data_IF_566272448102
#
_entry.id   IF_566272448102
#
_cell.length_a   1.000
_cell.length_b   1.000
_cell.length_c   1.000
_cell.angle_alpha   90.00
_cell.angle_beta   90.00
_cell.angle_gamma   90.00
#
_symmetry.space_group_name_H-M   'P 1'
#
loop_
_entity.id
_entity.type
_entity.pdbx_description
1 polymer ?
#
# COMPACT_ATOMS: atom_id res chain seq x y z
N UNK A 1 -97.05 -4.39 -140.44
CA UNK A 1 -98.03 -3.48 -140.45
C UNK A 1 -97.35 -2.51 -141.15
N UNK A 2 -98.80 -1.74 -141.33
CA UNK A 2 -98.76 -1.32 -142.68
C UNK A 2 -98.81 0.50 -143.07
N UNK A 3 -98.60 1.26 -143.84
CA UNK A 3 -99.39 1.21 -145.22
C UNK A 3 -98.67 1.83 -146.53
N UNK A 4 -99.37 1.88 -147.34
CA UNK A 4 -100.35 1.60 -148.60
C UNK A 4 -101.19 1.99 -149.48
N UNK A 5 -101.79 1.76 -150.26
CA UNK A 5 -102.64 2.81 -151.35
C UNK A 5 -101.48 3.35 -152.74
N UNK A 6 -101.83 3.39 -153.70
CA UNK A 6 -103.22 2.99 -154.79
C UNK A 6 -102.69 3.79 -156.20
N UNK A 7 -103.89 3.79 -157.25
CA UNK A 7 -104.54 2.48 -157.51
C UNK A 7 -104.69 2.67 -159.27
N UNK A 8 -105.32 2.04 -159.68
CA UNK A 8 -105.48 2.02 -161.69
C UNK A 8 -104.51 1.26 -162.42
N UNK A 9 -104.80 1.03 -163.53
CA UNK A 9 -105.81 0.11 -163.78
C UNK A 9 -105.91 0.25 -165.26
N UNK A 10 -106.50 -0.91 -166.17
CA UNK A 10 -107.00 -1.28 -167.43
C UNK A 10 -106.70 -1.81 -168.93
N UNK A 11 -107.03 -2.75 -169.39
CA UNK A 11 -106.99 -2.83 -171.00
C UNK A 11 -105.51 -3.06 -171.75
N UNK A 12 -105.56 -3.47 -172.81
CA UNK A 12 -106.10 -4.64 -173.01
C UNK A 12 -105.57 -5.07 -174.65
N UNK A 13 -106.10 -6.45 -175.15
CA UNK A 13 -105.74 -7.10 -176.79
C UNK A 13 -104.19 -7.20 -176.67
N UNK A 14 -103.97 -7.96 -177.70
CA UNK A 14 -104.50 -9.40 -178.12
C UNK A 14 -104.01 -9.69 -179.15
N UNK A 15 -102.53 -10.99 -179.16
CA UNK A 15 -102.58 -11.81 -180.46
C UNK A 15 -100.73 -11.15 -181.38
N UNK A 16 -100.87 -11.44 -182.49
CA UNK A 16 -100.23 -13.26 -182.63
C UNK A 16 -99.30 -13.74 -182.54
N UNK A 17 -99.32 -14.93 -182.80
CA UNK A 17 -98.01 -16.04 -182.53
C UNK A 17 -96.66 -15.70 -182.97
N UNK A 18 -95.69 -15.59 -182.43
CA UNK A 18 -94.49 -16.18 -182.43
C UNK A 18 -93.56 -16.94 -181.74
N UNK A 19 -92.54 -17.53 -181.80
CA UNK A 19 -91.25 -18.07 -180.97
C UNK A 19 -91.45 -17.53 -179.51
N UNK A 20 -90.86 -16.39 -179.82
CA UNK A 20 -90.62 -15.77 -178.74
C UNK A 20 -91.48 -15.71 -177.04
N UNK A 21 -92.54 -16.38 -177.11
CA UNK A 21 -93.27 -15.77 -175.67
C UNK A 21 -92.32 -17.14 -175.42
N UNK A 22 -92.12 -18.04 -175.55
CA UNK A 22 -91.15 -19.75 -175.15
C UNK A 22 -89.90 -19.44 -174.70
N UNK A 23 -89.27 -18.59 -175.09
CA UNK A 23 -88.03 -18.15 -174.73
C UNK A 23 -87.80 -16.87 -173.38
N UNK A 24 -89.50 -16.06 -173.87
CA UNK A 24 -89.51 -15.56 -172.54
C UNK A 24 -89.57 -16.15 -171.38
N UNK A 25 -90.92 -17.37 -171.44
CA UNK A 25 -90.98 -18.09 -170.57
C UNK A 25 -89.81 -18.36 -169.62
N UNK A 26 -88.70 -19.19 -170.52
CA UNK A 26 -87.80 -19.58 -169.78
C UNK A 26 -86.76 -18.82 -169.01
N UNK A 27 -86.55 -17.33 -169.78
CA UNK A 27 -85.65 -16.72 -168.90
C UNK A 27 -86.56 -16.12 -167.60
N UNK A 28 -87.87 -16.17 -167.46
CA UNK A 28 -88.76 -16.16 -166.45
C UNK A 28 -88.34 -16.97 -164.72
N UNK A 29 -88.36 -18.46 -165.68
CA UNK A 29 -87.86 -19.11 -165.04
C UNK A 29 -86.64 -19.21 -164.24
N UNK A 30 -85.97 -18.95 -165.72
CA UNK A 30 -84.07 -18.66 -165.16
C UNK A 30 -83.92 -17.44 -164.59
N UNK A 31 -84.81 -16.60 -164.58
CA UNK A 31 -84.27 -15.14 -163.53
C UNK A 31 -84.97 -15.98 -162.07
N UNK A 32 -86.01 -16.38 -162.06
CA UNK A 32 -86.71 -17.11 -160.62
C UNK A 32 -85.60 -17.82 -159.90
N UNK A 33 -84.98 -19.17 -160.62
CA UNK A 33 -83.82 -19.46 -159.88
C UNK A 33 -82.86 -18.92 -159.68
N UNK A 34 -82.21 -17.69 -160.75
CA UNK A 34 -80.81 -16.81 -160.28
C UNK A 34 -81.59 -15.98 -159.08
N UNK A 35 -82.71 -15.23 -158.71
CA UNK A 35 -83.35 -14.82 -157.81
C UNK A 35 -82.69 -15.82 -156.78
N UNK A 36 -83.46 -17.31 -156.33
CA UNK A 36 -83.27 -17.71 -155.38
C UNK A 36 -82.28 -18.25 -155.25
N UNK A 37 -81.17 -18.10 -156.44
CA UNK A 37 -79.62 -18.80 -155.64
C UNK A 37 -79.26 -17.63 -155.39
N UNK A 38 -79.29 -15.85 -155.91
CA UNK A 38 -79.23 -14.85 -154.93
C UNK A 38 -79.50 -14.75 -153.88
N UNK A 39 -80.69 -15.14 -153.39
CA UNK A 39 -81.15 -15.06 -151.90
C UNK A 39 -80.62 -15.71 -151.22
N UNK A 40 -80.13 -17.42 -151.58
CA UNK A 40 -79.48 -18.36 -150.74
C UNK A 40 -78.14 -18.54 -150.64
N UNK A 41 -76.98 -17.36 -151.43
CA UNK A 41 -75.91 -17.03 -151.49
C UNK A 41 -76.29 -15.27 -150.65
N UNK A 42 -77.43 -14.66 -150.52
CA UNK A 42 -76.82 -13.41 -149.39
C UNK A 42 -77.33 -14.25 -148.13
N UNK A 43 -78.63 -14.89 -148.04
CA UNK A 43 -78.69 -15.64 -146.32
C UNK A 43 -77.35 -16.02 -146.04
N UNK A 44 -76.66 -17.36 -147.01
CA UNK A 44 -75.64 -17.48 -146.50
C UNK A 44 -74.22 -16.65 -146.48
N UNK A 45 -74.12 -15.38 -146.97
CA UNK A 45 -72.77 -14.42 -146.54
C UNK A 45 -73.48 -14.01 -145.44
N UNK A 46 -75.00 -13.82 -145.33
CA UNK A 46 -75.05 -13.19 -143.54
C UNK A 46 -75.23 -13.96 -142.61
N UNK A 47 -75.10 -14.86 -142.90
CA UNK A 47 -74.98 -16.12 -141.81
C UNK A 47 -73.62 -16.41 -141.76
N UNK A 48 -72.65 -16.15 -142.91
CA UNK A 48 -71.25 -16.32 -142.18
C UNK A 48 -70.89 -15.08 -141.84
N UNK A 49 -71.11 -13.60 -141.98
CA UNK A 49 -71.14 -12.84 -141.66
C UNK A 49 -71.05 -12.47 -139.86
N UNK A 50 -72.45 -12.82 -139.83
CA UNK A 50 -72.58 -12.89 -138.29
C UNK A 50 -71.90 -14.10 -137.53
N UNK A 51 -71.54 -15.19 -138.16
CA UNK A 51 -70.99 -15.88 -137.35
C UNK A 51 -68.97 -15.42 -137.11
N UNK A 52 -68.90 -15.09 -138.48
CA UNK A 52 -67.71 -14.28 -138.75
C UNK A 52 -67.34 -12.81 -137.19
N UNK A 53 -68.55 -12.71 -137.28
CA UNK A 53 -68.54 -11.21 -135.84
C UNK A 53 -68.38 -12.05 -134.31
N UNK A 54 -69.23 -12.78 -134.23
CA UNK A 54 -69.28 -13.97 -133.33
C UNK A 54 -68.19 -14.39 -132.72
N UNK A 55 -67.23 -15.03 -134.31
CA UNK A 55 -66.03 -15.62 -133.70
C UNK A 55 -64.81 -14.28 -133.15
N UNK A 56 -65.12 -13.49 -133.64
CA UNK A 56 -64.36 -11.94 -133.45
C UNK A 56 -64.95 -11.62 -132.33
N UNK A 57 -65.71 -11.80 -131.75
CA UNK A 57 -66.12 -11.30 -130.24
C UNK A 57 -65.43 -12.06 -129.12
N UNK A 58 -65.63 -13.56 -129.52
CA UNK A 58 -65.15 -14.87 -128.84
C UNK A 58 -63.83 -14.85 -128.49
N UNK A 59 -63.08 -14.12 -129.98
CA UNK A 59 -61.18 -13.97 -129.60
C UNK A 59 -61.12 -12.85 -129.16
N UNK A 60 -61.82 -11.77 -129.14
CA UNK A 60 -61.45 -11.06 -128.64
C UNK A 60 -61.85 -10.89 -126.73
N UNK A 61 -62.72 -11.98 -126.46
CA UNK A 61 -62.95 -11.70 -124.81
C UNK A 61 -61.84 -12.64 -124.60
N UNK A 62 -61.56 -14.29 -125.43
CA UNK A 62 -60.56 -15.00 -124.93
C UNK A 62 -59.23 -13.87 -125.09
N UNK A 63 -58.81 -13.40 -125.86
CA UNK A 63 -57.51 -12.36 -125.60
C UNK A 63 -57.62 -11.79 -124.37
N UNK A 64 -58.80 -10.82 -123.92
CA UNK A 64 -58.76 -9.86 -122.90
C UNK A 64 -58.79 -11.48 -121.71
N UNK A 65 -58.95 -12.51 -121.72
CA UNK A 65 -59.44 -13.36 -120.49
C UNK A 65 -57.59 -14.13 -120.61
N UNK A 66 -57.20 -14.31 -121.44
CA UNK A 66 -55.51 -14.81 -122.11
C UNK A 66 -54.56 -13.71 -121.00
N UNK A 67 -54.87 -12.54 -121.34
CA UNK A 67 -54.18 -11.10 -120.99
C UNK A 67 -53.79 -11.19 -119.21
N UNK A 68 -55.27 -11.14 -118.85
CA UNK A 68 -55.98 -10.77 -117.94
C UNK A 68 -55.31 -12.15 -116.63
N UNK A 69 -55.25 -13.32 -117.03
CA UNK A 69 -54.67 -14.16 -116.56
C UNK A 69 -53.22 -14.42 -116.89
N UNK A 70 -52.94 -13.92 -118.07
CA UNK A 70 -51.27 -13.97 -117.42
C UNK A 70 -50.64 -12.97 -116.86
N UNK A 71 -51.29 -11.85 -116.76
CA UNK A 71 -50.96 -10.40 -115.47
C UNK A 71 -51.16 -10.95 -114.19
N UNK A 72 -52.41 -12.01 -113.94
CA UNK A 72 -52.51 -12.21 -112.54
C UNK A 72 -51.19 -13.23 -112.53
N UNK A 73 -51.07 -14.37 -112.94
CA UNK A 73 -50.06 -15.09 -113.42
C UNK A 73 -48.37 -14.33 -112.95
N UNK A 74 -48.05 -13.81 -113.71
CA UNK A 74 -46.95 -12.71 -113.62
C UNK A 74 -46.80 -11.96 -112.20
N UNK A 75 -48.10 -11.24 -112.15
CA UNK A 75 -47.56 -10.16 -110.66
C UNK A 75 -48.05 -11.66 -108.98
N UNK A 76 -48.22 -12.78 -109.54
CA UNK A 76 -48.14 -14.18 -108.55
C UNK A 76 -46.80 -14.50 -108.72
N UNK A 77 -46.13 -14.80 -109.55
CA UNK A 77 -44.42 -15.10 -109.74
C UNK A 77 -43.69 -14.03 -109.31
N UNK A 78 -44.00 -12.82 -109.74
CA UNK A 78 -42.69 -11.59 -109.17
C UNK A 78 -43.34 -11.36 -107.34
N UNK A 79 -44.60 -11.86 -107.09
CA UNK A 79 -45.29 -11.70 -105.60
C UNK A 79 -44.52 -13.25 -105.18
N UNK A 80 -44.11 -14.40 -105.67
CA UNK A 80 -43.30 -15.12 -105.00
C UNK A 80 -41.65 -15.35 -104.81
N UNK A 81 -41.15 -14.28 -105.99
CA UNK A 81 -39.93 -14.00 -106.17
C UNK A 81 -39.52 -12.99 -105.17
N UNK A 82 -40.67 -11.93 -104.52
CA UNK A 82 -39.58 -11.00 -103.85
C UNK A 82 -40.30 -11.86 -102.23
N UNK A 83 -40.81 -12.83 -102.57
CA UNK A 83 -41.06 -13.70 -100.97
C UNK A 83 -39.79 -14.54 -100.89
N UNK A 84 -39.39 -15.11 -102.14
CA UNK A 84 -38.27 -15.84 -101.84
C UNK A 84 -37.23 -15.54 -101.24
N UNK A 85 -36.66 -13.89 -102.10
CA UNK A 85 -36.08 -13.11 -101.84
C UNK A 85 -35.54 -12.90 -100.30
N UNK A 86 -36.94 -12.37 -100.26
CA UNK A 86 -37.24 -11.44 -98.63
C UNK A 86 -36.53 -12.64 -97.34
N UNK A 87 -36.94 -14.13 -98.00
CA UNK A 87 -36.49 -15.09 -97.28
C UNK A 87 -35.28 -15.50 -96.86
N UNK A 88 -34.85 -15.10 -98.27
CA UNK A 88 -33.10 -15.99 -98.50
C UNK A 88 -32.16 -14.78 -97.55
N UNK A 89 -32.36 -13.02 -97.84
CA UNK A 89 -31.71 -12.27 -96.70
C UNK A 89 -31.81 -12.73 -95.66
N UNK A 90 -33.17 -13.21 -95.02
CA UNK A 90 -33.23 -13.68 -93.46
C UNK A 90 -32.25 -15.12 -93.38
N UNK A 91 -32.31 -15.64 -93.73
CA UNK A 91 -31.59 -17.18 -93.93
C UNK A 91 -29.95 -16.40 -93.54
N UNK A 92 -29.67 -15.87 -94.78
CA UNK A 92 -28.61 -15.33 -94.72
C UNK A 92 -28.12 -14.53 -94.11
N UNK A 93 -28.87 -13.53 -93.22
CA UNK A 93 -28.36 -12.63 -92.31
C UNK A 93 -28.64 -13.69 -91.00
N UNK A 94 -29.42 -14.58 -90.31
CA UNK A 94 -29.65 -15.58 -89.61
C UNK A 94 -28.12 -16.21 -89.54
N UNK A 95 -28.06 -16.55 -90.80
CA UNK A 95 -26.76 -17.67 -91.00
C UNK A 95 -24.99 -16.73 -90.56
N UNK A 96 -24.96 -15.91 -90.86
CA UNK A 96 -24.13 -14.57 -90.83
C UNK A 96 -24.11 -14.36 -89.37
N UNK A 97 -25.31 -14.21 -88.22
CA UNK A 97 -25.34 -13.36 -86.77
C UNK A 97 -24.65 -14.93 -86.41
N UNK A 98 -25.49 -16.26 -86.88
CA UNK A 98 -24.98 -17.46 -85.91
C UNK A 98 -23.28 -17.54 -85.73
N UNK A 99 -22.65 -17.55 -87.29
CA UNK A 99 -21.32 -17.69 -87.39
C UNK A 99 -20.86 -16.94 -86.54
N UNK A 100 -21.61 -15.42 -86.43
CA UNK A 100 -20.54 -14.27 -85.53
C UNK A 100 -20.64 -14.59 -84.25
N UNK A 101 -22.01 -15.16 -83.87
CA UNK A 101 -21.79 -15.75 -82.42
C UNK A 101 -21.34 -16.85 -81.99
N UNK A 102 -20.99 -17.79 -82.65
CA UNK A 102 -20.28 -19.04 -82.68
C UNK A 102 -18.67 -18.90 -82.69
N UNK A 103 -18.34 -17.54 -83.45
CA UNK A 103 -16.54 -16.83 -83.89
C UNK A 103 -16.72 -16.04 -82.26
N UNK A 104 -17.52 -15.17 -81.34
CA UNK A 104 -17.50 -14.77 -80.27
C UNK A 104 -16.92 -16.00 -78.96
N UNK A 105 -18.08 -17.02 -79.18
CA UNK A 105 -18.48 -18.13 -78.00
C UNK A 105 -16.82 -18.85 -78.18
N UNK A 106 -16.18 -19.21 -79.48
CA UNK A 106 -14.63 -19.68 -79.64
C UNK A 106 -13.71 -18.72 -78.79
N UNK A 107 -13.69 -17.30 -79.34
CA UNK A 107 -13.11 -16.44 -78.50
C UNK A 107 -13.14 -16.69 -76.98
N UNK A 108 -14.13 -16.71 -76.58
CA UNK A 108 -14.30 -17.02 -75.25
C UNK A 108 -13.69 -17.63 -74.31
N UNK A 109 -13.94 -18.61 -74.98
CA UNK A 109 -13.69 -20.01 -74.36
C UNK A 109 -11.92 -20.20 -74.85
N UNK A 110 -11.73 -20.22 -76.19
CA UNK A 110 -10.21 -19.64 -75.92
C UNK A 110 -9.07 -18.59 -75.68
N UNK A 111 -9.95 -17.54 -74.72
CA UNK A 111 -9.68 -16.52 -73.79
C UNK A 111 -9.83 -17.09 -72.39
N UNK A 112 -10.93 -18.13 -71.96
CA UNK A 112 -10.98 -18.72 -70.55
C UNK A 112 -10.17 -20.11 -70.25
N UNK A 113 -9.63 -20.54 -71.63
CA UNK A 113 -8.92 -21.62 -71.41
C UNK A 113 -7.33 -21.10 -71.18
N UNK A 114 -6.91 -20.05 -72.15
CA UNK A 114 -5.12 -19.30 -71.87
C UNK A 114 -5.14 -18.99 -70.05
N UNK A 115 -6.64 -18.07 -69.57
CA UNK A 115 -5.78 -17.79 -68.50
C UNK A 115 -6.15 -18.94 -67.29
N UNK A 116 -6.80 -19.95 -67.49
CA UNK A 116 -6.74 -21.59 -66.85
C UNK A 116 -5.54 -21.91 -66.95
N UNK A 117 -5.14 -21.96 -68.14
CA UNK A 117 -3.58 -22.84 -68.46
C UNK A 117 -2.77 -21.03 -67.97
N UNK A 118 -2.85 -20.22 -67.59
CA UNK A 118 -1.84 -19.25 -66.88
C UNK A 118 -1.54 -19.29 -65.38
N UNK A 119 -3.42 -19.45 -64.81
CA UNK A 119 -3.37 -20.07 -63.51
C UNK A 119 -2.67 -21.43 -63.01
N UNK A 120 -2.98 -22.29 -63.89
CA UNK A 120 -2.53 -23.33 -63.40
C UNK A 120 -0.62 -23.60 -63.48
N UNK A 121 -0.21 -22.59 -64.51
CA UNK A 121 1.68 -22.63 -64.64
C UNK A 121 1.70 -21.58 -63.29
N UNK A 122 1.01 -20.37 -63.09
CA UNK A 122 1.54 -19.60 -62.06
C UNK A 122 1.20 -20.11 -60.41
N UNK A 123 0.40 -21.50 -60.05
CA UNK A 123 -0.08 -22.28 -59.09
C UNK A 123 1.09 -23.86 -58.98
N UNK A 124 1.60 -23.80 -59.91
CA UNK A 124 2.94 -24.86 -60.40
C UNK A 124 4.24 -24.06 -59.83
N UNK A 125 4.54 -22.84 -60.38
CA UNK A 125 5.94 -22.33 -60.40
C UNK A 125 5.77 -21.79 -58.94
N UNK A 126 4.71 -21.44 -58.25
CA UNK A 126 4.57 -21.48 -56.41
C UNK A 126 4.97 -22.21 -55.92
N UNK A 127 3.97 -23.72 -55.91
CA UNK A 127 4.40 -24.87 -55.67
C UNK A 127 5.71 -25.33 -55.66
N UNK A 128 6.68 -25.40 -57.07
CA UNK A 128 7.90 -25.86 -56.89
C UNK A 128 8.65 -24.79 -56.29
N UNK A 129 8.54 -23.54 -55.99
CA UNK A 129 9.19 -22.47 -55.14
C UNK A 129 8.93 -22.99 -53.83
N UNK A 130 7.72 -23.20 -53.30
CA UNK A 130 7.49 -23.74 -52.04
C UNK A 130 8.26 -24.80 -51.49
N UNK A 131 8.09 -25.93 -52.66
CA UNK A 131 9.09 -27.04 -52.55
C UNK A 131 10.53 -26.94 -51.93
N UNK A 132 11.69 -25.74 -53.02
CA UNK A 132 12.82 -25.49 -52.57
C UNK A 132 12.62 -25.38 -51.67
N UNK A 133 12.20 -23.86 -50.89
CA UNK A 133 12.01 -23.46 -49.84
C UNK A 133 11.82 -24.35 -48.70
N UNK A 134 10.89 -25.63 -48.63
CA UNK A 134 11.00 -26.33 -47.70
C UNK A 134 11.97 -27.61 -47.69
N UNK A 135 12.79 -27.63 -49.07
CA UNK A 135 14.07 -28.41 -49.08
C UNK A 135 15.11 -27.94 -47.99
N UNK A 136 14.79 -26.75 -48.34
CA UNK A 136 16.06 -25.66 -47.63
C UNK A 136 16.03 -25.84 -46.57
N UNK A 137 14.87 -25.36 -45.79
CA UNK A 137 14.27 -25.62 -44.27
C UNK A 137 14.66 -27.00 -43.49
N UNK A 138 14.55 -28.06 -44.03
CA UNK A 138 14.97 -29.61 -44.51
C UNK A 138 16.46 -29.39 -43.76
N UNK A 139 17.22 -29.40 -45.11
CA UNK A 139 18.95 -28.74 -44.84
C UNK A 139 19.49 -28.24 -43.71
N UNK A 140 18.82 -26.64 -43.73
CA UNK A 140 19.26 -26.40 -41.98
C UNK A 140 18.82 -26.68 -40.92
N UNK A 141 17.69 -27.78 -41.06
CA UNK A 141 17.22 -28.65 -39.87
C UNK A 141 18.18 -29.58 -39.35
N UNK A 142 18.53 -30.54 -40.69
CA UNK A 142 19.80 -31.26 -40.60
C UNK A 142 20.81 -30.67 -39.89
N UNK A 143 21.66 -29.75 -40.40
CA UNK A 143 22.71 -29.12 -40.16
C UNK A 143 23.02 -28.30 -38.43
N UNK A 144 21.12 -27.63 -38.29
CA UNK A 144 21.44 -27.60 -37.05
C UNK A 144 21.36 -28.82 -35.96
N UNK A 145 20.76 -29.82 -35.93
CA UNK A 145 21.12 -31.54 -35.39
C UNK A 145 21.98 -31.48 -35.49
N UNK A 146 22.90 -31.99 -36.25
CA UNK A 146 24.48 -32.19 -36.59
C UNK A 146 25.54 -31.21 -35.66
N UNK A 147 25.26 -30.28 -35.80
CA UNK A 147 25.81 -29.04 -34.86
C UNK A 147 25.92 -29.21 -33.45
N UNK A 148 23.90 -29.50 -32.76
CA UNK A 148 23.98 -29.40 -31.64
C UNK A 148 24.74 -30.96 -31.22
N UNK A 149 24.14 -32.39 -32.20
CA UNK A 149 25.23 -33.47 -31.92
C UNK A 149 27.08 -33.10 -31.54
N UNK A 150 27.23 -32.15 -31.85
CA UNK A 150 28.77 -32.25 -32.33
C UNK A 150 29.36 -31.10 -30.63
N UNK A 151 28.16 -30.13 -30.60
CA UNK A 151 28.43 -29.35 -28.76
C UNK A 151 28.35 -30.57 -28.38
N UNK A 152 27.14 -31.42 -27.73
CA UNK A 152 26.82 -32.35 -27.17
C UNK A 152 27.81 -33.63 -27.07
N UNK A 153 28.70 -33.62 -27.99
CA UNK A 153 29.89 -34.46 -27.81
C UNK A 153 30.94 -33.68 -27.49
N UNK A 154 31.52 -32.41 -27.99
CA UNK A 154 32.44 -31.97 -27.24
C UNK A 154 32.47 -31.44 -25.75
N UNK A 155 31.15 -31.22 -24.99
CA UNK A 155 30.46 -30.86 -23.84
C UNK A 155 30.84 -32.21 -22.82
N UNK A 156 30.95 -33.49 -23.66
CA UNK A 156 31.29 -34.80 -22.63
C UNK A 156 32.53 -34.89 -22.77
N UNK A 157 33.00 -35.00 -23.89
CA UNK A 157 34.78 -34.81 -24.40
C UNK A 157 35.68 -33.92 -22.74
N UNK A 158 35.20 -32.42 -23.05
CA UNK A 158 35.34 -31.57 -22.10
C UNK A 158 35.02 -31.70 -20.40
N UNK A 159 33.81 -32.43 -20.42
CA UNK A 159 33.74 -33.29 -19.05
C UNK A 159 34.33 -34.34 -18.24
N UNK A 160 34.88 -34.99 -19.57
CA UNK A 160 35.88 -36.18 -19.13
C UNK A 160 37.07 -35.61 -18.67
N UNK A 161 37.51 -34.57 -19.86
CA UNK A 161 38.92 -34.19 -19.56
C UNK A 161 38.84 -33.25 -18.20
N UNK A 162 38.11 -32.54 -17.64
CA UNK A 162 37.83 -31.36 -16.51
C UNK A 162 38.23 -32.42 -15.56
N UNK A 163 37.22 -34.22 -15.87
CA UNK A 163 37.48 -34.76 -14.66
C UNK A 163 38.91 -35.33 -14.21
N UNK A 164 39.35 -36.03 -15.52
CA UNK A 164 40.23 -36.63 -15.35
C UNK A 164 42.00 -35.68 -14.88
N UNK A 165 41.79 -34.14 -15.24
CA UNK A 165 42.80 -33.21 -14.44
C UNK A 165 42.60 -33.44 -13.70
N UNK A 166 41.27 -33.46 -12.82
CA UNK A 166 40.78 -33.30 -11.39
C UNK A 166 41.82 -34.63 -10.96
N UNK A 167 41.51 -35.57 -10.75
CA UNK A 167 41.87 -36.64 -10.54
C UNK A 167 43.51 -37.18 -10.84
N UNK A 168 44.01 -36.42 -11.48
CA UNK A 168 45.33 -36.23 -11.91
C UNK A 168 46.08 -35.20 -10.71
N UNK A 169 45.36 -33.83 -10.85
CA UNK A 169 45.88 -33.35 -9.62
C UNK A 169 46.11 -33.85 -8.30
N UNK A 170 44.67 -34.64 -8.16
CA UNK A 170 44.64 -35.34 -6.76
C UNK A 170 45.51 -36.23 -6.85
N UNK A 171 46.29 -37.26 -7.63
CA UNK A 171 47.08 -38.18 -7.81
C UNK A 171 48.81 -37.13 -7.00
N UNK A 172 48.42 -36.12 -7.66
CA UNK A 172 49.91 -35.29 -7.84
C UNK A 172 50.11 -34.78 -6.25
N UNK A 173 48.87 -34.44 -5.90
CA UNK A 173 48.68 -34.14 -4.17
C UNK A 173 49.16 -35.11 -2.78
N UNK A 174 48.55 -36.47 -3.41
CA UNK A 174 48.36 -37.34 -2.67
C UNK A 174 50.63 -37.72 -2.85
N UNK A 175 50.66 -37.98 -3.52
CA UNK A 175 52.39 -38.21 -3.86
C UNK A 175 53.54 -36.74 -3.47
N UNK A 176 53.02 -35.61 -3.37
CA UNK A 176 53.67 -34.85 -2.70
C UNK A 176 53.44 -35.24 -0.98
N UNK A 177 52.54 -35.37 -0.87
CA UNK A 177 52.27 -35.08 0.88
C UNK A 177 53.08 -36.33 1.06
N UNK A 178 52.96 -37.75 0.01
CA UNK A 178 53.46 -38.89 0.99
C UNK A 178 54.88 -38.26 0.81
N UNK A 179 55.60 -38.03 -0.17
CA UNK A 179 57.01 -37.88 -0.62
C UNK A 179 57.56 -36.24 0.56
N UNK A 180 56.38 -35.68 0.85
CA UNK A 180 57.47 -35.30 2.08
C UNK A 180 57.06 -35.64 3.24
N UNK A 181 56.18 -36.49 3.23
CA UNK A 181 56.32 -37.15 4.99
C UNK A 181 57.19 -38.16 4.65
N UNK A 182 58.25 -38.66 3.65
CA UNK A 182 59.29 -39.36 3.65
C UNK A 182 60.67 -38.70 3.78
N UNK A 183 60.12 -37.49 3.19
CA UNK A 183 62.02 -36.87 4.43
C UNK A 183 61.78 -36.15 5.35
N UNK A 184 59.92 -35.83 6.15
CA UNK A 184 59.80 -35.45 7.32
C UNK A 184 60.69 -36.93 7.92
N UNK A 185 60.41 -37.69 7.74
CA UNK A 185 60.90 -38.97 8.55
C UNK A 185 62.54 -39.19 8.33
N UNK A 186 63.17 -38.55 6.62
CA UNK A 186 64.44 -38.74 6.89
C UNK A 186 65.03 -37.89 7.85
N UNK A 187 64.63 -36.40 7.85
CA UNK A 187 64.78 -35.41 8.89
C UNK A 187 65.07 -36.01 10.35
N UNK A 188 63.36 -36.30 10.86
CA UNK A 188 63.77 -37.24 11.88
C UNK A 188 64.66 -38.23 12.60
N UNK A 189 64.84 -39.29 11.46
CA UNK A 189 65.79 -39.86 11.86
C UNK A 189 67.48 -39.73 11.62
N UNK A 190 67.96 -38.85 10.47
CA UNK A 190 68.87 -37.85 11.23
C UNK A 190 68.88 -36.99 11.92
N UNK A 191 68.03 -36.58 12.96
CA UNK A 191 68.48 -35.92 14.16
C UNK A 191 68.33 -37.01 15.11
N UNK A 192 67.67 -37.95 15.20
CA UNK A 192 67.73 -38.92 16.27
C UNK A 192 69.34 -39.52 15.81
N UNK A 193 70.26 -39.26 14.78
CA UNK A 193 71.27 -39.86 14.66
C UNK A 193 72.57 -38.70 15.11
N UNK A 194 72.20 -37.46 15.06
CA UNK A 194 72.95 -36.45 15.51
C UNK A 194 72.73 -36.84 17.14
N UNK A 195 71.44 -36.75 17.70
CA UNK A 195 71.48 -36.97 19.35
C UNK A 195 71.88 -37.99 19.80
N UNK A 196 71.94 -39.27 19.48
CA UNK A 196 73.07 -40.48 19.72
C UNK A 196 74.22 -40.17 19.73
N UNK A 197 74.40 -39.58 18.48
CA UNK A 197 76.61 -39.17 18.19
C UNK A 197 77.02 -38.44 19.30
N UNK A 198 75.91 -37.19 19.29
CA UNK A 198 76.22 -35.87 20.41
C UNK A 198 76.31 -36.57 21.29
N UNK A 199 75.33 -37.89 22.18
CA UNK A 199 75.44 -38.33 23.16
C UNK A 199 76.44 -39.22 23.50
N UNK A 200 76.94 -39.61 22.29
CA UNK A 200 78.22 -40.79 22.14
C UNK A 200 79.39 -40.02 22.74
N UNK A 201 79.16 -39.02 21.90
CA UNK A 201 80.64 -37.93 22.17
C UNK A 201 80.71 -37.33 23.09
N UNK A 202 79.86 -36.88 23.88
CA UNK A 202 79.52 -36.07 25.28
C UNK A 202 80.16 -37.80 26.28
N UNK A 203 79.65 -38.65 25.93
CA UNK A 203 79.90 -40.23 27.20
C UNK A 203 81.41 -40.43 27.31
N UNK A 204 82.08 -40.51 25.88
CA UNK A 204 83.26 -40.84 25.04
C UNK A 204 84.40 -39.61 26.06
N UNK A 205 83.89 -38.46 25.43
CA UNK A 205 85.15 -37.24 25.76
C UNK A 205 85.11 -37.30 27.31
N UNK A 206 84.11 -37.22 28.39
CA UNK A 206 83.92 -37.08 29.41
C UNK A 206 84.15 -38.37 30.26
N UNK A 207 85.98 -37.85 30.57
CA UNK A 207 86.37 -39.01 32.12
C UNK A 207 85.50 -38.93 33.07
N UNK A 208 85.82 -40.37 33.40
CA UNK A 208 85.16 -40.59 34.61
C UNK A 208 85.53 -39.25 35.89
N UNK A 209 86.66 -38.81 35.83
CA UNK A 209 86.78 -37.90 36.60
C UNK A 209 86.20 -36.69 36.78
N UNK A 210 85.67 -36.49 35.31
CA UNK A 210 84.78 -35.24 34.46
C UNK A 210 83.12 -35.76 34.43
N UNK A 211 82.87 -36.99 34.68
CA UNK A 211 81.91 -37.58 34.67
C UNK A 211 81.45 -36.79 36.52
N UNK A 212 82.12 -37.54 37.41
CA UNK A 212 81.91 -37.20 38.76
C UNK A 212 82.22 -35.90 39.38
N UNK A 213 82.95 -34.67 38.44
CA UNK A 213 82.77 -33.19 38.52
C UNK A 213 81.84 -33.02 37.90
N UNK A 214 81.11 -33.06 36.87
CA UNK A 214 79.30 -32.94 36.62
C UNK A 214 78.94 -33.28 37.17
N UNK A 215 78.83 -34.73 38.02
CA UNK A 215 77.55 -35.31 38.77
C UNK A 215 77.61 -34.38 40.01
N UNK A 216 78.99 -34.13 40.20
CA UNK A 216 78.93 -33.48 41.72
C UNK A 216 78.41 -31.72 41.39
N UNK A 217 78.85 -31.04 40.44
CA UNK A 217 78.77 -29.62 40.20
C UNK A 217 76.91 -29.65 39.43
N UNK A 218 76.13 -31.03 39.55
CA UNK A 218 74.40 -31.12 39.55
C UNK A 218 74.16 -31.17 40.92
N UNK A 219 74.62 -32.23 41.31
CA UNK A 219 74.44 -32.24 43.03
C UNK A 219 74.63 -30.80 43.46
N UNK A 220 75.24 -30.00 43.43
CA UNK A 220 75.95 -28.54 44.17
C UNK A 220 74.71 -27.80 43.22
N UNK A 221 74.32 -27.99 41.88
CA UNK A 221 73.40 -26.96 41.31
C UNK A 221 72.27 -27.41 41.71
N UNK A 222 71.87 -28.84 42.15
CA UNK A 222 71.00 -29.00 42.88
C UNK A 222 70.36 -28.27 44.32
N UNK A 223 71.66 -28.24 45.04
CA UNK A 223 71.90 -28.11 46.35
C UNK A 223 71.40 -26.11 46.23
N UNK A 224 72.47 -25.63 45.22
CA UNK A 224 72.25 -24.16 45.30
C UNK A 224 70.76 -23.92 44.54
N UNK A 225 69.83 -24.44 43.72
CA UNK A 225 68.59 -24.62 43.59
C UNK A 225 67.93 -24.35 44.35
N UNK A 226 67.67 -25.84 45.66
CA UNK A 226 67.45 -26.02 46.53
C UNK A 226 67.30 -24.70 47.86
N UNK A 227 68.51 -23.94 47.95
CA UNK A 227 69.21 -22.95 48.74
C UNK A 227 68.78 -21.58 48.28
N UNK A 228 68.68 -21.48 46.90
CA UNK A 228 67.74 -20.50 46.33
C UNK A 228 66.43 -20.17 46.18
N UNK A 229 65.53 -21.46 46.30
CA UNK A 229 64.63 -21.29 46.58
C UNK A 229 63.96 -21.56 48.24
N UNK A 230 64.83 -21.98 48.89
CA UNK A 230 64.87 -21.75 50.49
C UNK A 230 64.81 -20.35 50.67
N UNK A 231 65.84 -19.42 50.04
CA UNK A 231 66.08 -18.38 50.06
C UNK A 231 65.46 -17.13 49.32
N UNK A 232 64.88 -17.43 48.56
CA UNK A 232 63.52 -16.71 47.82
C UNK A 232 61.98 -17.07 48.79
N UNK A 233 62.22 -18.36 49.44
CA UNK A 233 60.77 -18.51 50.42
C UNK A 233 61.62 -17.09 51.61
N UNK A 234 62.55 -17.81 52.18
CA UNK A 234 62.88 -16.94 53.26
C UNK A 234 62.79 -15.22 53.29
N UNK A 235 62.78 -15.08 51.70
CA UNK A 235 62.96 -13.26 51.07
C UNK A 235 61.76 -12.72 50.76
N UNK A 236 60.39 -13.70 50.30
CA UNK A 236 59.57 -13.65 50.45
C UNK A 236 58.48 -13.65 52.16
N UNK A 237 59.20 -14.33 53.02
CA UNK A 237 58.48 -14.15 53.81
C UNK A 237 58.93 -13.05 54.65
N UNK A 238 60.27 -12.42 54.15
CA UNK A 238 61.09 -11.42 54.81
C UNK A 238 60.31 -9.66 54.68
N UNK A 239 59.63 -10.25 53.29
CA UNK A 239 59.12 -9.03 52.17
C UNK A 239 57.61 -9.18 53.23
N UNK A 240 56.83 -10.04 53.17
CA UNK A 240 56.00 -10.26 53.90
C UNK A 240 55.57 -9.71 54.94
N UNK A 241 56.23 -10.06 56.26
CA UNK A 241 56.75 -9.67 57.38
C UNK A 241 57.44 -8.03 57.36
N UNK A 242 57.76 -7.46 56.56
CA UNK A 242 58.22 -6.23 56.27
C UNK A 242 56.89 -5.38 55.80
N UNK A 243 56.26 -6.20 55.17
CA UNK A 243 54.92 -5.02 54.50
C UNK A 243 53.76 -5.56 55.72
N UNK A 244 53.66 -6.87 56.43
CA UNK A 244 52.59 -6.47 57.58
C UNK A 244 53.20 -5.76 58.98
N UNK A 245 55.02 -5.43 59.35
CA UNK A 245 55.68 -4.45 60.03
C UNK A 245 54.87 -3.19 59.34
N UNK A 246 55.64 -2.74 58.07
CA UNK A 246 54.71 -1.68 57.85
C UNK A 246 53.45 -0.75 57.60
N UNK A 247 52.51 -1.98 57.36
CA UNK A 247 51.20 -1.82 58.04
C UNK A 247 50.74 -1.56 59.53
N UNK A 248 51.29 -2.55 60.09
CA UNK A 248 51.52 -2.45 61.55
C UNK A 248 51.51 -1.17 61.92
N UNK A 249 53.11 -0.17 62.11
CA UNK A 249 53.54 0.74 61.73
C UNK A 249 51.95 1.72 61.48
N UNK A 250 51.75 1.91 60.17
CA UNK A 250 50.76 2.92 59.69
C UNK A 250 49.37 2.85 60.59
N UNK A 251 49.27 1.72 60.94
CA UNK A 251 47.92 1.16 62.16
C UNK A 251 48.04 2.02 63.90
N UNK A 252 49.60 2.02 63.77
CA UNK A 252 49.80 2.64 65.04
C UNK A 252 49.76 4.34 65.02
N UNK A 253 50.70 4.61 63.89
CA UNK A 253 50.30 6.38 63.58
C UNK A 253 49.07 6.70 63.21
N UNK A 254 48.02 5.62 62.83
CA UNK A 254 46.64 5.79 62.68
C UNK A 254 45.57 5.54 64.10
N UNK A 255 46.37 5.00 64.44
CA UNK A 255 45.79 5.04 66.55
C UNK A 255 46.25 6.30 67.29
N UNK A 256 47.43 6.05 66.89
CA UNK A 256 48.00 7.58 67.38
C UNK A 256 47.03 8.91 67.59
N UNK A 257 47.03 8.68 66.33
CA UNK A 257 46.20 9.97 65.53
C UNK A 257 45.06 10.51 65.82
N UNK A 258 44.03 8.97 65.69
CA UNK A 258 42.60 9.01 66.71
C UNK A 258 42.69 8.77 68.53
N UNK A 259 43.28 8.38 68.81
CA UNK A 259 44.16 8.73 70.08
C UNK A 259 44.43 10.37 70.41
N UNK A 260 44.83 10.90 70.31
CA UNK A 260 45.34 12.62 69.98
C UNK A 260 44.17 13.49 69.50
N UNK A 261 43.53 13.02 68.40
CA UNK A 261 41.71 13.06 67.92
C UNK A 261 40.77 13.19 69.44
N UNK A 262 40.92 11.88 69.80
CA UNK A 262 39.65 11.67 71.20
C UNK A 262 40.17 12.43 71.97
N UNK A 263 41.38 12.44 72.69
CA UNK A 263 42.04 13.37 73.86
C UNK A 263 41.51 15.25 73.42
N UNK A 264 41.76 15.67 72.33
CA UNK A 264 41.59 17.42 71.83
C UNK A 264 39.88 16.90 71.88
N UNK A 265 39.27 15.98 71.36
CA UNK A 265 37.67 16.08 71.36
C UNK A 265 37.22 15.90 72.53
N UNK A 266 38.40 14.91 73.81
CA UNK A 266 37.88 14.75 75.20
C UNK A 266 38.44 16.11 76.18
N UNK A 267 38.99 17.28 75.47
CA UNK A 267 39.55 18.61 76.19
C UNK A 267 38.29 19.42 76.48
N UNK A 268 38.07 19.28 74.47
CA UNK A 268 36.53 20.42 74.33
C UNK A 268 35.69 19.83 74.99
N UNK A 269 35.22 18.36 75.24
CA UNK A 269 33.77 18.15 76.17
C UNK A 269 34.15 18.71 77.48
N UNK A 270 35.44 18.18 77.88
CA UNK A 270 35.65 18.99 79.33
C UNK A 270 35.53 20.43 79.63
N UNK A 271 36.10 21.38 78.40
CA UNK A 271 35.73 22.30 78.73
C UNK A 271 34.11 22.80 78.47
N UNK A 272 33.28 22.70 77.24
CA UNK A 272 31.91 21.71 77.77
C UNK A 272 31.12 21.90 78.89
N UNK A 273 31.30 20.75 79.45
CA UNK A 273 30.85 20.29 80.66
C UNK A 273 31.23 21.35 82.12
N UNK A 274 32.36 21.79 81.72
CA UNK A 274 32.57 22.86 82.92
C UNK A 274 31.99 23.85 82.42
N UNK A 275 31.66 24.56 81.68
CA UNK A 275 30.47 25.71 80.96
C UNK A 275 29.20 25.45 81.14
N UNK A 276 29.00 24.40 80.75
CA UNK A 276 28.17 23.83 81.09
C UNK A 276 27.11 23.27 82.95
N UNK A 277 28.33 23.43 83.94
CA UNK A 277 28.31 23.29 84.86
C UNK A 277 28.25 24.67 85.49
N UNK A 278 28.97 25.91 85.08
CA UNK A 278 28.92 26.95 85.34
C UNK A 278 27.79 27.96 84.76
N UNK A 279 26.92 27.10 83.66
CA UNK A 279 25.48 27.72 82.79
C UNK A 279 24.96 27.11 84.59
N UNK A 280 24.64 25.86 84.40
CA UNK A 280 23.57 24.92 85.16
C UNK A 280 23.97 25.78 86.94
N UNK A 281 24.63 26.44 87.10
CA UNK A 281 25.50 27.07 88.63
C UNK A 281 24.40 28.53 88.34
N UNK A 282 24.77 29.27 87.24
CA UNK A 282 24.30 30.53 87.20
C UNK A 282 22.21 30.38 87.03
N UNK A 283 22.18 29.58 85.90
CA UNK A 283 20.55 29.13 86.39
C UNK A 283 20.36 29.00 87.50
N UNK A 284 20.81 28.16 88.08
CA UNK A 284 20.47 27.86 89.54
C UNK A 284 20.43 29.12 90.79
N UNK A 285 21.10 30.53 90.30
CA UNK A 285 21.18 31.10 91.28
C UNK A 285 20.05 32.04 90.63
N UNK A 286 19.88 32.10 89.19
CA UNK A 286 18.95 32.78 88.47
C UNK A 286 17.37 32.11 89.04
N UNK A 287 17.53 30.34 88.96
CA UNK A 287 15.85 30.08 89.47
C UNK A 287 15.77 30.17 91.43
N UNK A 288 16.51 30.94 92.05
CA UNK A 288 16.77 31.25 93.58
C UNK A 288 15.90 32.09 93.37
N UNK A 289 16.77 33.39 93.01
CA UNK A 289 15.96 34.93 92.55
C UNK A 289 14.93 34.79 91.81
N UNK A 290 14.48 34.37 91.17
CA UNK A 290 13.10 33.92 90.16
C UNK A 290 12.19 33.49 91.16
N UNK A 291 12.50 32.37 92.07
CA UNK A 291 11.57 31.77 93.01
C UNK A 291 11.10 32.48 94.18
N UNK A 292 12.45 33.71 94.75
CA UNK A 292 12.31 34.84 95.89
C UNK A 292 11.24 35.84 94.88
N UNK A 293 11.44 36.42 94.10
CA UNK A 293 10.52 37.50 92.90
C UNK A 293 9.24 37.19 92.79
N UNK A 294 9.39 35.83 92.06
CA UNK A 294 7.64 34.78 91.92
C UNK A 294 7.05 35.06 93.70
N UNK A 295 7.75 34.76 94.31
CA UNK A 295 6.98 34.86 95.82
C UNK A 295 6.70 36.33 96.67
N UNK A 296 7.33 37.25 96.15
CA UNK A 296 7.25 38.38 96.19
C UNK A 296 6.33 39.02 95.73
N UNK A 297 6.01 38.82 94.48
CA UNK A 297 5.22 39.19 93.39
C UNK A 297 3.54 38.19 93.94
N UNK A 298 4.09 37.57 93.89
CA UNK A 298 2.58 36.54 94.16
C UNK A 298 1.89 37.06 95.44
N UNK A 299 2.80 37.50 96.70
CA UNK A 299 2.30 38.43 97.43
C UNK A 299 1.14 39.54 96.84
N UNK A 300 2.29 40.65 96.47
CA UNK A 300 1.67 41.58 95.57
C UNK A 300 0.39 41.62 94.97
N UNK A 301 0.19 40.31 94.04
CA UNK A 301 -0.42 39.95 93.30
C UNK A 301 -1.98 39.47 94.08
N UNK A 302 -1.84 39.07 95.31
CA UNK A 302 -3.02 38.74 96.03
C UNK A 302 -3.33 40.01 96.79
N UNK A 303 -2.68 41.34 97.42
CA UNK A 303 -3.05 42.29 97.95
C UNK A 303 -3.49 43.60 96.62
N UNK A 304 -3.15 42.98 95.69
CA UNK A 304 -3.72 43.67 94.60
C UNK A 304 -5.21 43.29 94.24
N UNK A 305 -5.42 41.92 94.32
CA UNK A 305 -6.55 40.83 93.78
C UNK A 305 -7.84 41.24 94.77
N UNK A 306 -7.20 41.74 95.96
CA UNK A 306 -7.85 42.36 97.21
C UNK A 306 -8.50 43.60 96.75
N UNK A 307 -7.72 44.76 96.67
CA UNK A 307 -8.42 45.90 96.37
C UNK A 307 -9.12 45.86 95.34
N UNK A 308 -8.67 45.03 94.13
CA UNK A 308 -9.77 45.41 93.14
C UNK A 308 -11.06 44.58 92.76
N UNK A 309 -10.99 43.48 93.98
CA UNK A 309 -12.31 42.99 93.81
C UNK A 309 -13.12 43.94 95.03
N UNK A 310 -12.68 44.74 96.14
CA UNK A 310 -13.52 46.06 96.90
C UNK A 310 -13.83 46.72 95.39
N UNK A 311 -12.85 47.13 94.88
CA UNK A 311 -13.57 48.30 93.53
C UNK A 311 -14.62 47.98 93.12
N UNK A 312 -14.38 46.61 92.63
CA UNK A 312 -15.25 46.27 91.48
C UNK A 312 -16.62 45.79 92.37
N UNK A 313 -16.79 45.72 93.88
CA UNK A 313 -17.80 45.24 94.85
C UNK A 313 -18.09 46.92 94.51
N UNK A 314 -17.71 48.37 94.37
CA UNK A 314 -18.14 49.04 94.82
C UNK A 314 -18.85 49.86 93.43
N UNK A 315 -18.12 49.71 92.03
CA UNK A 315 -18.34 49.89 90.70
C UNK A 315 -19.57 49.05 90.23
N UNK A 316 -19.71 48.05 90.69
CA UNK A 316 -21.21 47.20 90.67
C UNK A 316 -22.33 47.32 91.33
N UNK A 317 -22.19 48.52 92.19
CA UNK A 317 -23.23 49.02 93.13
C UNK A 317 -23.38 50.62 91.83
N UNK A 318 -22.77 51.20 91.39
CA UNK A 318 -22.92 52.27 91.34
C UNK A 318 -23.48 51.91 89.21
N UNK A 319 -22.61 51.42 89.33
CA UNK A 319 -23.51 50.72 87.94
C UNK A 319 -24.93 50.28 87.84
N UNK A 320 -25.45 49.92 88.99
CA UNK A 320 -26.89 49.44 89.23
C UNK A 320 -27.34 50.86 89.35
N UNK A 321 -27.29 51.42 89.98
CA UNK A 321 -27.99 52.71 90.31
C UNK A 321 -27.90 53.89 88.88
N UNK A 322 -27.07 53.87 88.17
CA UNK A 322 -27.02 54.47 86.89
C UNK A 322 -27.76 53.86 85.89
N UNK A 323 -27.82 52.50 85.89
CA UNK A 323 -28.90 52.00 84.75
C UNK A 323 -30.35 51.96 85.14
N UNK A 324 -30.70 52.04 86.27
CA UNK A 324 -32.05 52.23 86.96
C UNK A 324 -32.36 53.84 87.21
N UNK A 325 -31.33 54.73 86.57
CA UNK A 325 -31.39 56.12 86.30
C UNK A 325 -31.30 55.77 84.72
N UNK A 326 -30.63 55.38 83.91
CA UNK A 326 -30.81 55.43 82.24
C UNK A 326 -32.32 55.26 82.00
N UNK A 327 -32.65 54.13 82.81
CA UNK A 327 -34.28 53.50 82.03
C UNK A 327 -35.13 54.68 82.42
N UNK A 328 -35.26 54.98 83.64
CA UNK A 328 -35.61 56.69 84.38
C UNK A 328 -35.69 58.01 82.45
N UNK A 329 -34.36 57.70 82.42
CA UNK A 329 -34.15 58.94 81.30
C UNK A 329 -34.63 58.40 80.25
N UNK A 330 -35.03 57.05 79.62
CA UNK A 330 -35.17 56.85 78.19
C UNK A 330 -36.62 56.74 77.84
N UNK A 331 -37.63 56.49 79.55
CA UNK A 331 -38.66 56.18 79.32
C UNK A 331 -39.01 58.46 79.27
N UNK A 332 -38.68 58.93 80.23
CA UNK A 332 -38.52 60.43 79.68
C UNK A 332 -38.60 60.96 78.24
N UNK A 333 -37.32 60.54 77.56
CA UNK A 333 -36.74 60.51 76.25
C UNK A 333 -37.79 60.24 75.40
N UNK A 334 -38.41 58.60 75.48
CA UNK A 334 -39.28 58.58 74.86
C UNK A 334 -41.08 59.54 74.69
N UNK A 335 -41.28 59.72 76.02
CA UNK A 335 -42.22 60.21 76.67
C UNK A 335 -42.21 61.70 75.55
N UNK A 336 -41.03 62.54 75.94
CA UNK A 336 -40.47 63.58 75.30
C UNK A 336 -40.49 63.99 73.92
N UNK A 337 -39.99 62.63 73.13
CA UNK A 337 -39.22 62.60 71.42
C UNK A 337 -40.86 62.54 71.03
N UNK A 338 -41.79 61.61 71.62
CA UNK A 338 -43.40 62.08 71.36
C UNK A 338 -44.11 62.91 71.99
N UNK A 339 -43.68 63.81 72.51
CA UNK A 339 -44.11 64.95 73.04
C UNK A 339 -43.67 66.53 71.11
N UNK A 340 -42.58 65.63 71.63
CA UNK A 340 -41.79 67.61 70.36
C UNK A 340 -42.66 66.55 69.02
N UNK A 341 -42.89 65.70 68.54
CA UNK A 341 -43.19 64.45 67.44
C UNK A 341 -44.88 65.31 67.35
N UNK A 342 -45.37 66.08 68.55
CA UNK A 342 -46.54 66.72 68.50
C UNK A 342 -46.53 68.13 68.26
N UNK A 343 -45.63 68.54 69.00
CA UNK A 343 -45.83 70.37 68.67
C UNK A 343 -45.23 70.68 67.68
N UNK A 344 -44.00 69.79 67.32
CA UNK A 344 -43.58 70.14 66.20
C UNK A 344 -44.51 70.31 64.59
N UNK A 345 -45.17 69.37 64.77
CA UNK A 345 -46.49 69.46 63.95
C UNK A 345 -47.64 70.79 64.50
N UNK A 346 -47.71 70.98 65.05
CA UNK A 346 -48.92 72.46 65.97
C UNK A 346 -48.56 73.63 65.85
N UNK A 347 -47.18 73.69 66.16
CA UNK A 347 -46.27 75.19 65.72
C UNK A 347 -46.02 75.11 64.45
N UNK A 348 -45.71 74.16 63.60
CA UNK A 348 -45.74 74.42 62.04
C UNK A 348 -47.33 74.76 61.62
N UNK A 349 -48.65 74.57 62.06
CA UNK A 349 -49.53 75.07 61.90
C UNK A 349 -50.23 76.52 62.45
N UNK A 350 -49.45 76.92 63.59
CA UNK A 350 -49.71 78.44 64.53
C UNK A 350 -48.40 79.18 63.46
N UNK A 351 -47.26 79.22 63.69
CA UNK A 351 -46.13 80.05 62.57
C UNK A 351 -46.78 80.43 61.67
N UNK A 352 -47.42 79.50 60.52
CA UNK A 352 -48.17 79.72 59.60
C UNK A 352 -49.59 80.61 59.51
N UNK A 353 -49.90 80.80 60.58
CA UNK A 353 -51.17 82.06 60.78
C UNK A 353 -50.68 83.10 61.14
N UNK A 354 -50.18 83.19 62.26
CA UNK A 354 -49.95 84.16 62.83
C UNK A 354 -48.86 84.83 63.21
N UNK A 355 -47.87 85.05 61.77
CA UNK A 355 -46.68 86.07 61.08
C UNK A 355 -46.91 87.59 61.08
N UNK A 356 -48.04 87.89 61.88
CA UNK A 356 -48.86 89.07 61.74
C UNK A 356 -48.75 90.01 62.86
N UNK A 357 -48.66 89.88 64.18
CA UNK A 357 -48.53 90.33 65.28
C UNK A 357 -47.51 91.33 66.03
N UNK A 358 -47.60 92.17 66.49
CA UNK A 358 -48.07 93.13 66.09
C UNK A 358 -46.69 94.24 66.16
N UNK A 359 -46.26 95.08 66.91
CA UNK A 359 -45.17 96.41 66.31
C UNK A 359 -44.02 95.86 66.67
N UNK A 360 -43.71 94.72 67.46
CA UNK A 360 -42.44 93.84 67.89
C UNK A 360 -41.12 94.08 68.89
N UNK A 361 -40.69 95.52 68.88
CA UNK A 361 -41.06 96.62 69.11
C UNK A 361 -40.19 97.86 69.86
N UNK A 362 -38.60 96.88 70.63
CA UNK A 362 -38.21 95.90 70.35
C UNK A 362 -37.10 95.51 71.38
N UNK A 363 -37.57 95.27 72.31
CA UNK A 363 -38.24 93.62 72.47
C UNK A 363 -37.52 92.67 71.64
N UNK A 364 -36.48 92.39 71.91
CA UNK A 364 -35.60 91.90 70.30
C UNK A 364 -35.79 91.10 69.86
N UNK A 365 -35.49 91.35 67.98
CA UNK A 365 -35.81 90.92 67.23
C UNK A 365 -34.43 90.16 66.52
N UNK A 366 -34.05 88.86 67.40
CA UNK A 366 -34.49 88.24 68.00
C UNK A 366 -34.02 86.66 68.06
N UNK A 367 -33.96 86.46 67.00
CA UNK A 367 -33.92 84.75 66.36
C UNK A 367 -32.42 83.93 65.86
N UNK A 368 -32.14 83.74 66.44
CA UNK A 368 -31.06 82.65 66.71
C UNK A 368 -31.00 81.12 67.13
N UNK A 369 -32.53 80.45 67.21
CA UNK A 369 -32.87 79.63 66.68
C UNK A 369 -31.97 78.23 67.92
N UNK A 370 -32.97 77.69 69.17
CA UNK A 370 -32.73 77.12 70.11
C UNK A 370 -33.39 75.49 69.20
N UNK A 371 -33.32 75.53 68.06
CA UNK A 371 -34.37 74.18 67.64
C UNK A 371 -32.82 73.35 67.09
N UNK A 372 -31.70 73.01 67.46
CA UNK A 372 -30.66 71.98 67.62
C UNK A 372 -30.35 71.94 69.14
N UNK A 373 -30.95 71.19 70.29
CA UNK A 373 -31.77 69.66 69.93
C UNK A 373 -31.38 69.33 69.15
N UNK A 374 -30.81 68.04 69.74
CA UNK A 374 -30.47 66.44 69.11
C UNK A 374 -29.86 66.34 67.92
N UNK A 375 -29.01 65.25 67.64
CA UNK A 375 -28.99 63.80 68.46
C UNK A 375 -28.03 63.83 69.63
N UNK A 376 -27.79 62.74 70.17
CA UNK A 376 -28.76 62.25 71.21
C UNK A 376 -29.08 60.63 70.57
N UNK A 377 -27.87 60.38 70.40
CA UNK A 377 -28.06 58.44 70.11
C UNK A 377 -26.12 58.18 70.59
N UNK A 378 -25.83 57.48 71.57
CA UNK A 378 -26.92 56.92 72.50
C UNK A 378 -28.31 56.71 72.68
N UNK A 379 -27.47 55.17 71.63
CA UNK A 379 -28.07 53.45 72.19
C UNK A 379 -27.65 52.86 71.49
N UNK A 380 -26.16 51.95 72.45
CA UNK A 380 -26.90 50.86 73.28
C UNK A 380 -27.40 50.04 73.16
N UNK A 381 -26.37 49.26 72.32
CA UNK A 381 -26.74 47.60 72.36
C UNK A 381 -25.28 46.85 71.91
N UNK A 382 -24.70 45.71 72.81
CA UNK A 382 -25.57 45.30 74.10
C UNK A 382 -25.01 43.60 74.78
N UNK A 383 -25.45 43.34 75.59
CA UNK A 383 -25.29 41.92 76.48
C UNK A 383 -24.19 41.33 76.51
N UNK A 384 -23.35 40.91 77.45
CA UNK A 384 -23.57 39.87 78.21
C UNK A 384 -21.75 39.00 77.76
N UNK A 385 -21.40 37.88 78.22
CA UNK A 385 -22.02 36.96 79.56
C UNK A 385 -20.63 36.78 80.31
N UNK A 386 -20.76 35.90 81.54
CA UNK A 386 -19.81 34.74 81.91
C UNK A 386 -18.87 34.03 81.11
N UNK A 387 -17.62 33.60 81.64
CA UNK A 387 -17.64 33.12 82.97
C UNK A 387 -15.83 32.57 83.02
N UNK A 388 -15.84 32.26 84.77
CA UNK A 388 -14.63 31.75 85.57
C UNK A 388 -13.53 31.56 84.57
N UNK A 389 -12.14 31.34 84.83
CA UNK A 389 -10.95 30.89 84.68
C UNK A 389 -10.74 29.73 84.90
N UNK A 390 -10.53 28.62 84.07
CA UNK A 390 -10.07 27.45 84.96
C UNK A 390 -8.42 27.42 84.57
N UNK A 391 -8.04 26.34 84.86
CA UNK A 391 -6.01 26.03 85.53
C UNK A 391 -5.80 25.09 84.21
N UNK A 392 -4.61 25.55 83.89
CA UNK A 392 -3.56 24.90 83.68
C UNK A 392 -3.47 23.74 82.22
N UNK A 393 -2.26 23.23 82.15
CA UNK A 393 -1.90 22.14 81.35
C UNK A 393 -2.54 22.14 80.24
N UNK A 394 -1.35 22.48 79.19
CA UNK A 394 -1.33 21.54 77.63
C UNK A 394 -0.24 21.61 77.03
N UNK A 395 0.93 21.44 77.70
CA UNK A 395 2.47 21.60 77.50
C UNK A 395 2.62 20.19 77.50
N UNK A 396 2.65 18.61 76.76
CA UNK A 396 3.30 17.57 77.02
C UNK A 396 2.85 16.90 75.91
N UNK A 397 1.94 17.11 74.92
CA UNK A 397 1.89 16.12 74.11
C UNK A 397 2.93 16.60 72.64
N UNK A 398 3.50 17.32 72.75
CA UNK A 398 4.76 16.89 71.79
C UNK A 398 6.04 15.61 71.18
N UNK A 399 6.18 15.32 73.37
CA UNK A 399 7.11 14.56 73.38
C UNK A 399 6.86 13.12 72.78
N UNK A 400 5.59 12.63 72.68
CA UNK A 400 5.36 10.93 72.66
C UNK A 400 5.15 11.09 71.11
N UNK A 401 5.73 11.73 69.89
CA UNK A 401 5.23 11.27 68.56
C UNK A 401 6.99 10.73 68.73
N UNK A 402 8.38 11.24 69.25
CA UNK A 402 9.50 11.07 68.98
C UNK A 402 9.90 9.64 69.58
N UNK A 403 9.51 8.53 70.24
CA UNK A 403 10.03 7.65 70.94
C UNK A 403 9.30 6.54 70.12
N UNK A 404 8.04 6.97 69.15
CA UNK A 404 7.40 5.96 68.08
C UNK A 404 8.00 5.66 67.01
N UNK A 405 8.62 6.77 66.66
CA UNK A 405 9.91 6.71 65.31
C UNK A 405 11.29 5.97 65.65
N UNK A 406 12.05 6.49 66.84
CA UNK A 406 12.90 5.91 67.22
C UNK A 406 12.68 3.87 67.36
N UNK A 407 11.72 3.39 67.56
CA UNK A 407 11.65 1.95 67.85
C UNK A 407 11.18 1.47 66.37
N UNK A 408 10.65 1.97 65.51
CA UNK A 408 10.89 1.95 64.37
C UNK A 408 11.76 1.59 62.95
N UNK A 409 12.61 2.42 63.76
CA UNK A 409 13.92 2.51 62.87
C UNK A 409 14.99 1.25 63.43
N UNK A 410 14.94 0.96 65.25
CA UNK A 410 16.13 0.24 65.61
C UNK A 410 15.34 -1.12 65.21
N UNK A 411 14.09 -1.42 64.79
CA UNK A 411 13.97 -2.62 65.05
C UNK A 411 13.62 -3.26 63.04
N UNK A 412 14.00 -1.86 61.86
CA UNK A 412 14.50 -2.44 61.01
C UNK A 412 15.66 -2.91 60.83
N UNK A 413 16.15 -2.26 61.36
CA UNK A 413 17.82 -2.65 61.72
C UNK A 413 18.52 -3.94 61.81
N UNK A 414 17.77 -4.95 62.28
CA UNK A 414 17.72 -5.90 63.34
C UNK A 414 16.89 -6.65 61.98
N UNK A 415 16.39 -6.31 61.49
CA UNK A 415 15.75 -6.94 60.51
C UNK A 415 16.86 -7.35 58.96
N UNK A 416 17.45 -6.25 59.17
CA UNK A 416 18.32 -6.02 57.68
C UNK A 416 19.60 -6.88 58.10
N UNK A 417 20.23 -6.80 59.30
CA UNK A 417 21.35 -7.92 60.13
C UNK A 417 21.05 -9.13 59.59
N UNK A 418 19.91 -9.95 59.81
CA UNK A 418 19.24 -10.88 59.81
C UNK A 418 19.49 -11.15 58.23
N UNK A 419 19.29 -10.49 57.25
CA UNK A 419 19.13 -11.18 55.92
C UNK A 419 20.66 -11.05 55.79
N UNK A 420 21.82 -10.79 56.24
CA UNK A 420 23.16 -10.29 55.56
C UNK A 420 23.60 -11.83 56.47
N UNK A 421 23.23 -11.96 57.67
CA UNK A 421 23.60 -13.52 57.99
C UNK A 421 22.87 -14.65 57.22
N UNK A 422 22.23 -14.17 56.56
CA UNK A 422 21.28 -15.66 56.26
C UNK A 422 22.07 -15.86 55.10
N UNK A 423 21.81 -14.48 53.91
CA UNK A 423 23.21 -14.33 53.03
C UNK A 423 24.50 -15.27 52.96
N UNK A 424 25.44 -14.79 54.18
CA UNK A 424 26.71 -15.08 54.00
C UNK A 424 26.68 -16.97 54.25
N UNK A 425 25.50 -17.24 55.11
CA UNK A 425 25.15 -18.34 55.10
C UNK A 425 25.34 -19.76 54.24
N UNK A 426 24.55 -18.85 52.87
CA UNK A 426 24.51 -19.63 51.75
C UNK A 426 26.05 -19.59 51.02
N UNK A 427 26.90 -18.39 51.07
CA UNK A 427 27.74 -18.41 50.14
C UNK A 427 28.55 -19.15 50.96
N UNK A 428 28.70 -19.77 52.39
CA UNK A 428 29.66 -21.00 52.85
C UNK A 428 29.14 -22.17 52.63
N UNK A 429 28.08 -22.25 52.07
CA UNK A 429 27.18 -23.89 51.46
C UNK A 429 27.94 -23.81 49.91
N UNK A 430 27.62 -23.13 49.10
CA UNK A 430 28.42 -23.44 47.98
C UNK A 430 29.68 -23.44 47.51
N UNK A 431 30.88 -23.00 48.61
CA UNK A 431 31.89 -22.99 48.44
C UNK A 431 33.05 -24.60 48.89
N UNK A 432 31.85 -25.81 49.45
CA UNK A 432 32.43 -26.95 49.49
C UNK A 432 31.90 -28.39 48.45
N UNK A 433 31.76 -27.78 47.20
CA UNK A 433 31.96 -28.86 46.39
C UNK A 433 32.93 -28.45 45.20
N UNK A 434 33.50 -29.76 44.91
CA UNK A 434 34.51 -29.41 44.13
C UNK A 434 35.63 -28.84 43.89
N UNK A 435 36.89 -29.57 44.72
CA UNK A 435 37.94 -29.79 44.49
C UNK A 435 38.79 -31.24 44.37
N UNK A 436 38.97 -31.79 43.36
CA UNK A 436 39.60 -32.96 43.41
C UNK A 436 41.33 -32.95 42.75
N UNK A 437 41.86 -32.96 43.86
CA UNK A 437 43.31 -33.76 43.71
C UNK A 437 43.57 -35.00 44.69
N UNK A 438 44.87 -35.47 43.90
CA UNK A 438 45.72 -36.49 44.74
C UNK A 438 45.44 -37.80 44.32
N UNK A 439 45.39 -38.48 43.30
CA UNK A 439 45.40 -40.11 43.48
C UNK A 439 46.65 -40.32 42.11
N UNK A 440 47.54 -41.35 42.42
CA UNK A 440 48.70 -40.97 42.09
C UNK A 440 49.03 -42.06 40.64
N UNK A 441 49.61 -41.55 39.32
CA UNK A 441 50.69 -42.00 38.53
C UNK A 441 51.57 -43.56 38.86
N UNK A 442 51.67 -43.86 37.65
CA UNK A 442 52.83 -45.20 37.39
C UNK A 442 51.66 -46.47 37.03
N UNK A 443 51.92 -47.07 35.74
CA UNK A 443 52.03 -48.22 35.75
C UNK A 443 51.80 -48.27 34.01
N UNK A 444 53.47 -48.72 33.39
CA UNK A 444 53.79 -48.55 31.62
C UNK A 444 53.97 -50.70 31.82
N UNK A 445 53.18 -51.32 30.79
CA UNK A 445 53.61 -52.24 30.28
C UNK A 445 53.47 -52.52 29.06
N UNK A 446 54.36 -52.38 28.03
CA UNK A 446 54.24 -53.25 26.64
C UNK A 446 53.01 -54.34 26.27
N UNK A 447 52.82 -53.78 25.03
CA UNK A 447 52.92 -54.86 23.48
C UNK A 447 53.38 -54.22 22.73
N UNK A 448 53.29 -54.58 21.28
CA UNK A 448 53.91 -54.54 20.29
C UNK A 448 52.62 -55.37 18.88
N UNK A 449 52.88 -54.45 18.01
CA UNK A 449 52.56 -55.37 16.73
C UNK A 449 51.11 -55.07 16.01
N UNK A 450 51.05 -55.09 15.14
CA UNK A 450 49.98 -55.86 13.86
C UNK A 450 48.59 -55.19 13.88
N UNK A 451 47.63 -54.77 13.39
CA UNK A 451 47.69 -54.96 11.47
C UNK A 451 46.95 -53.78 11.09
N UNK A 452 46.84 -53.33 9.54
CA UNK A 452 46.44 -52.87 8.79
C UNK A 452 46.22 -51.84 8.81
N UNK A 453 46.32 -50.65 7.54
CA UNK A 453 45.53 -49.80 7.31
C UNK A 453 44.20 -50.00 6.81
N UNK A 454 42.96 -48.93 7.11
CA UNK A 454 41.87 -48.85 6.20
C UNK A 454 41.06 -47.50 6.48
N UNK A 455 40.85 -47.11 5.18
CA UNK A 455 40.69 -45.60 4.93
C UNK A 455 38.94 -45.77 5.18
N UNK A 456 38.60 -44.41 5.18
CA UNK A 456 37.48 -43.57 4.38
C UNK A 456 37.41 -42.25 5.69
N UNK A 457 37.83 -40.96 4.33
CA UNK A 457 36.55 -39.68 4.23
C UNK A 457 35.79 -39.59 5.95
N UNK A 458 35.99 -38.45 6.05
CA UNK A 458 35.13 -37.01 6.50
C UNK A 458 34.64 -36.66 5.08
N UNK A 459 33.49 -36.24 4.52
CA UNK A 459 32.83 -35.16 3.32
C UNK A 459 32.90 -33.97 4.20
N UNK A 460 33.21 -33.11 3.35
CA UNK A 460 32.43 -31.55 3.41
C UNK A 460 31.38 -31.06 4.80
N UNK A 461 31.84 -30.31 5.87
CA UNK A 461 31.28 -28.64 6.07
C UNK A 461 32.23 -27.65 5.09
#
# INVERSE_FOLDING_TARGET
MPKGKGKKGGKGSAKPKTADDKDKALYVIEIGHLKEQLERCQLRCNDIESNNIALKSELSTLEKEKNDVADFLQKSIVKREQKVETVMQRMDNQHQEAENEKKARQKEFDQQKLELENQVEGIRVERDELRKRMASLEEFRIQREQLMASMDALEKELALEKKDHVDDIHKLEMDALLEGKKRDQKLENHLKYIDEKVKDMVNAKVSDLTKNTFQENAEVSAKFIQLTEEAKVLTKTNCALRDQNSQLNVDVESLEQMLAELSRKGGIRKKVVAQLGEKCQQLHGEVKVFKQEYQHLQAKHKDCLHIIRTEMGALKKERKALIEELSQKQDEIAQMKVALKKERKRWMTWWRILSWKMPTVSKPEGNTDWSKYFEEDDEDDGMQREEQPQNEFSFVFSGLKSLRSISRTSQKMHNEEEKVYKSLRSISRTRHVECPLAAASVKKNERVNFQRCGSSRYRYG
#
